data_IF_352520316498
#
_entry.id   IF_352520316498
#
_cell.length_a   1.000
_cell.length_b   1.000
_cell.length_c   1.000
_cell.angle_alpha   90.00
_cell.angle_beta   90.00
_cell.angle_gamma   90.00
#
_symmetry.space_group_name_H-M   'P 1'
#
loop_
_entity.id
_entity.type
_entity.pdbx_description
1 polymer ?
#
# COMPACT_ATOMS: atom_id res chain seq x y z
N UNK A 1 4.16 19.92 26.37
CA UNK A 1 4.50 20.05 24.95
C UNK A 1 5.29 19.91 23.90
N UNK A 2 5.30 19.37 23.42
CA UNK A 2 6.94 19.36 22.34
C UNK A 2 6.36 19.62 21.04
N UNK A 3 7.40 19.82 20.01
CA UNK A 3 7.76 20.00 18.78
C UNK A 3 8.11 19.26 18.07
N UNK A 4 7.33 18.29 17.17
CA UNK A 4 7.19 17.43 16.41
C UNK A 4 7.36 17.67 14.61
N UNK A 5 8.76 17.55 14.08
CA UNK A 5 8.55 18.01 12.72
C UNK A 5 8.45 16.53 12.10
N UNK A 6 7.73 16.80 10.66
CA UNK A 6 7.20 15.56 10.14
C UNK A 6 7.53 15.60 8.64
N UNK A 7 7.49 15.07 7.92
CA UNK A 7 7.80 14.81 6.78
C UNK A 7 6.32 14.09 6.11
N UNK A 8 6.35 15.25 4.89
CA UNK A 8 4.86 15.68 4.23
C UNK A 8 5.04 15.62 3.30
N UNK A 9 6.06 15.12 2.46
CA UNK A 9 6.15 15.41 0.66
C UNK A 9 5.44 13.91 -0.36
N UNK A 10 4.74 13.11 0.54
CA UNK A 10 3.95 12.73 0.24
C UNK A 10 2.24 13.03 -0.03
N UNK A 11 1.79 13.85 0.90
CA UNK A 11 0.60 14.23 0.87
C UNK A 11 0.13 15.28 -0.28
N UNK A 12 0.07 14.86 -1.56
CA UNK A 12 -0.42 15.45 -2.73
C UNK A 12 -1.82 15.44 -2.96
N UNK A 13 -2.33 16.23 -3.18
CA UNK A 13 -3.82 16.50 -3.48
C UNK A 13 -4.31 15.22 -4.74
N UNK A 14 -5.32 14.82 -4.57
CA UNK A 14 -6.00 14.06 -5.48
C UNK A 14 -5.18 12.85 -6.19
N UNK A 15 -3.64 12.50 -5.38
CA UNK A 15 -2.38 12.01 -5.61
C UNK A 15 -2.27 11.16 -5.01
N UNK A 16 -3.02 10.16 -3.95
CA UNK A 16 -2.29 9.51 -2.88
C UNK A 16 -2.17 8.47 -3.36
N UNK A 17 -0.74 8.08 -2.85
CA UNK A 17 -0.91 6.48 -3.36
C UNK A 17 -0.66 5.57 -1.64
N UNK A 18 -0.45 4.37 -1.63
CA UNK A 18 -0.58 3.63 -0.58
C UNK A 18 0.31 4.82 0.60
N UNK A 19 1.88 4.36 0.36
CA UNK A 19 2.18 5.89 1.64
C UNK A 19 1.36 6.54 1.83
N UNK A 20 1.29 7.41 0.49
CA UNK A 20 0.69 8.83 0.81
C UNK A 20 -1.24 8.81 2.15
N UNK A 21 -1.89 7.74 1.44
CA UNK A 21 -2.96 6.82 2.64
C UNK A 21 -2.34 6.59 4.10
N UNK A 22 -1.17 6.26 3.97
CA UNK A 22 -0.96 5.87 5.77
C UNK A 22 -0.30 7.13 6.05
N UNK A 23 0.18 8.36 5.16
CA UNK A 23 0.55 9.50 5.92
C UNK A 23 -0.73 9.84 6.78
N UNK A 24 -1.65 10.24 5.01
CA UNK A 24 -3.05 11.31 5.66
C UNK A 24 -3.40 10.59 6.95
N UNK A 25 -3.90 9.42 6.78
CA UNK A 25 -4.92 8.51 7.78
C UNK A 25 -4.32 8.85 9.27
N UNK A 26 -2.73 8.58 9.52
CA UNK A 26 -2.11 8.14 10.19
C UNK A 26 -1.93 9.55 10.94
N UNK A 27 -1.59 11.19 10.04
CA UNK A 27 -1.23 11.70 10.82
C UNK A 27 -2.36 12.72 10.73
N UNK A 28 -3.48 12.88 10.46
CA UNK A 28 -4.87 13.11 11.00
C UNK A 28 -5.03 12.86 12.36
N UNK A 29 -5.17 11.64 12.59
CA UNK A 29 -5.49 11.01 13.65
C UNK A 29 -4.42 11.35 14.92
N UNK A 30 -3.34 11.80 14.57
CA UNK A 30 -2.31 11.55 15.67
C UNK A 30 -2.15 13.34 16.47
N UNK A 31 -2.45 13.92 15.33
CA UNK A 31 -2.29 15.40 15.49
C UNK A 31 -4.17 15.66 16.05
N UNK A 32 -5.10 15.19 15.50
CA UNK A 32 -6.51 15.61 16.22
C UNK A 32 -6.44 15.14 18.16
N UNK A 33 -6.01 14.22 18.09
CA UNK A 33 -5.63 12.90 19.55
C UNK A 33 -4.95 13.57 20.39
N UNK A 34 -3.98 14.59 19.71
CA UNK A 34 -2.37 15.30 20.65
C UNK A 34 -2.81 16.89 20.65
N UNK A 35 -3.62 17.81 21.01
CA UNK A 35 -3.60 19.07 20.39
C UNK A 35 -2.86 19.46 22.13
N UNK A 36 -2.16 18.81 22.46
CA UNK A 36 -1.05 19.63 23.19
C UNK A 36 0.40 19.78 23.11
N UNK A 37 0.46 19.08 21.94
CA UNK A 37 1.53 19.13 20.96
C UNK A 37 1.41 20.25 19.70
N UNK A 38 3.10 20.51 19.26
CA UNK A 38 3.23 21.31 17.71
C UNK A 38 3.59 20.40 16.52
N UNK A 39 2.93 19.99 15.69
CA UNK A 39 3.49 19.34 14.52
C UNK A 39 4.02 20.24 13.50
N UNK A 40 4.90 20.42 13.15
CA UNK A 40 5.35 20.91 11.92
C UNK A 40 5.71 19.98 10.61
N UNK A 41 4.37 20.41 9.61
CA UNK A 41 4.08 19.64 8.47
C UNK A 41 5.41 19.90 7.42
N UNK A 42 6.68 19.44 6.94
CA UNK A 42 7.80 19.62 6.04
C UNK A 42 7.24 19.43 4.66
N UNK A 43 6.88 20.49 3.91
CA UNK A 43 6.39 19.99 2.85
C UNK A 43 7.77 20.16 1.21
N UNK A 44 7.76 19.67 0.50
CA UNK A 44 8.92 20.07 -0.09
C UNK A 44 8.16 20.61 -2.01
N UNK A 45 7.10 20.85 -1.48
CA UNK A 45 6.07 22.05 -2.30
C UNK A 45 5.04 23.11 -2.06
N UNK A 46 4.46 23.87 -2.64
CA UNK A 46 2.99 24.19 -2.06
C UNK A 46 1.87 22.84 -1.52
N UNK A 47 1.82 23.25 -0.15
CA UNK A 47 0.28 22.11 0.20
C UNK A 47 -1.08 22.63 0.10
N UNK A 48 -1.70 21.83 0.35
CA UNK A 48 -3.38 22.30 0.25
C UNK A 48 -3.47 22.24 1.71
N UNK A 49 -4.79 22.79 2.02
CA UNK A 49 -5.19 23.42 3.08
C UNK A 49 -6.37 21.95 3.93
N UNK A 50 -6.73 21.08 2.98
CA UNK A 50 -6.79 19.84 3.83
C UNK A 50 -5.59 18.78 4.29
N UNK A 51 -4.86 19.35 3.63
CA UNK A 51 -3.47 18.68 4.50
C UNK A 51 -3.47 19.00 6.18
N UNK A 52 -3.95 20.35 6.51
CA UNK A 52 -3.75 20.69 7.52
C UNK A 52 -5.00 20.54 8.37
N UNK A 53 -4.69 19.26 9.25
CA UNK A 53 -5.88 18.68 10.00
C UNK A 53 -6.57 19.46 11.30
N UNK A 54 -5.53 20.34 11.52
CA UNK A 54 -5.99 20.61 13.26
C UNK A 54 -4.94 22.40 13.32
N UNK A 55 -5.29 23.13 14.21
CA UNK A 55 -4.86 24.19 14.78
C UNK A 55 -3.29 24.15 15.40
N UNK A 56 -3.00 22.71 16.06
CA UNK A 56 -1.12 22.24 16.63
C UNK A 56 -0.36 22.39 14.90
N UNK A 57 -1.49 22.17 13.95
CA UNK A 57 -0.66 21.62 12.50
C UNK A 57 -0.14 22.51 12.09
N UNK A 58 1.49 23.14 11.84
CA UNK A 58 2.39 24.35 11.40
C UNK A 58 2.62 23.69 10.03
N UNK A 59 2.35 24.00 8.87
CA UNK A 59 2.73 23.62 7.33
C UNK A 59 3.71 24.77 6.85
N UNK A 60 5.03 23.76 6.76
CA UNK A 60 6.12 24.57 6.39
C UNK A 60 6.68 23.93 4.84
N UNK A 61 6.59 24.87 3.78
CA UNK A 61 7.05 24.61 2.46
C UNK A 61 9.15 24.69 2.55
N UNK A 62 9.72 23.42 1.94
CA UNK A 62 10.85 23.69 2.29
C UNK A 62 11.25 23.47 1.01
N UNK A 63 12.63 23.77 0.27
CA UNK A 63 12.75 24.01 -1.28
C UNK A 63 14.49 23.45 -1.07
N UNK A 64 15.14 22.44 -1.85
CA UNK A 64 14.42 21.94 -3.21
C UNK A 64 13.11 20.87 -3.43
N UNK A 65 12.55 20.82 -4.44
CA UNK A 65 11.42 20.16 -4.72
C UNK A 65 12.52 18.67 -4.52
N UNK A 66 11.78 17.76 -3.75
CA UNK A 66 12.28 16.73 -3.59
C UNK A 66 11.99 15.36 -4.64
N UNK A 67 12.13 14.90 -6.13
CA UNK A 67 12.23 14.39 -6.88
C UNK A 67 12.72 13.69 -7.91
N UNK A 68 14.17 13.79 -6.99
CA UNK A 68 15.55 13.19 -7.91
C UNK A 68 16.51 12.84 -6.26
N UNK A 69 17.34 11.99 -6.89
CA UNK A 69 18.07 11.47 -5.91
C UNK A 69 18.80 12.21 -5.11
N UNK A 70 19.67 13.73 -6.11
CA UNK A 70 20.36 14.41 -5.72
C UNK A 70 19.40 15.25 -4.33
N UNK A 71 18.27 15.56 -5.26
CA UNK A 71 17.41 16.47 -3.89
C UNK A 71 16.84 16.10 -2.97
N UNK A 72 16.89 14.80 -2.80
CA UNK A 72 16.28 14.21 -1.77
C UNK A 72 17.52 14.35 -0.75
N UNK A 73 18.67 13.98 -1.03
CA UNK A 73 20.20 14.48 -0.29
C UNK A 73 19.90 15.40 0.11
N UNK A 74 19.88 16.48 -0.31
CA UNK A 74 19.91 17.93 -0.39
C UNK A 74 18.71 18.49 0.75
N UNK A 75 17.75 17.72 0.62
CA UNK A 75 16.51 18.13 1.53
C UNK A 75 16.18 17.73 2.56
N UNK A 76 16.58 16.14 2.58
CA UNK A 76 16.63 15.59 4.38
C UNK A 76 17.95 16.30 4.30
N UNK A 77 19.24 16.35 4.26
CA UNK A 77 20.51 16.59 4.66
C UNK A 77 20.89 18.16 5.25
N UNK A 78 19.96 18.97 4.29
CA UNK A 78 20.31 20.65 4.47
C UNK A 78 18.97 21.09 4.68
N UNK A 79 17.82 20.93 4.34
CA UNK A 79 16.85 21.75 4.14
C UNK A 79 15.86 21.60 5.67
N UNK A 80 15.81 20.34 5.81
CA UNK A 80 15.27 19.33 6.79
C UNK A 80 15.75 19.82 7.92
N UNK A 81 17.43 19.46 8.28
CA UNK A 81 18.58 19.74 9.53
C UNK A 81 18.13 21.51 9.63
N UNK A 82 18.03 22.22 8.49
CA UNK A 82 17.79 23.33 9.14
C UNK A 82 16.49 24.03 9.66
N UNK A 83 15.52 23.71 9.20
CA UNK A 83 14.51 23.31 9.62
C UNK A 83 14.14 23.05 11.29
N UNK A 84 14.53 21.82 11.44
CA UNK A 84 14.90 21.18 12.59
C UNK A 84 15.21 21.95 13.89
N UNK A 85 16.28 22.70 13.17
CA UNK A 85 17.24 23.28 14.11
C UNK A 85 16.51 24.52 14.67
N UNK A 86 15.57 25.76 13.03
CA UNK A 86 15.04 26.64 13.38
C UNK A 86 13.95 26.60 13.82
N UNK A 87 13.02 25.84 14.17
CA UNK A 87 11.81 25.44 14.58
C UNK A 87 11.92 24.86 15.86
N UNK A 88 13.41 24.40 16.16
CA UNK A 88 13.76 23.69 17.54
C UNK A 88 12.47 22.29 17.78
N UNK A 89 12.70 21.83 16.67
CA UNK A 89 12.24 20.12 16.80
C UNK A 89 12.68 19.48 17.63
N UNK A 90 11.65 18.66 18.64
CA UNK A 90 12.55 17.74 19.79
C UNK A 90 12.50 16.11 18.76
N UNK A 91 11.89 15.99 17.94
CA UNK A 91 11.92 14.86 17.15
C UNK A 91 11.51 15.17 15.61
N UNK A 92 11.99 14.34 14.80
CA UNK A 92 11.71 14.23 13.47
C UNK A 92 10.88 12.76 12.89
N UNK A 93 9.79 13.01 12.50
CA UNK A 93 9.22 11.76 12.19
C UNK A 93 8.80 11.45 10.87
N UNK A 94 9.24 10.60 10.31
CA UNK A 94 9.27 10.28 8.42
C UNK A 94 8.64 8.87 8.19
N UNK A 95 7.05 8.98 7.80
CA UNK A 95 6.46 8.40 7.56
C UNK A 95 6.68 7.61 6.33
N UNK A 96 7.65 7.69 5.49
CA UNK A 96 8.18 7.10 4.28
C UNK A 96 9.51 6.56 4.25
N UNK A 97 10.08 7.14 5.45
CA UNK A 97 11.48 5.48 5.70
C UNK A 97 12.56 6.83 5.66
N UNK A 98 12.59 8.05 5.08
CA UNK A 98 13.60 9.05 4.50
C UNK A 98 13.72 9.65 6.03
N UNK A 99 15.71 9.81 6.11
CA UNK A 99 15.51 10.24 7.42
C UNK A 99 17.25 11.38 7.02
N UNK A 100 17.12 12.46 7.90
CA UNK A 100 18.70 13.27 7.52
C UNK A 100 19.68 12.43 8.18
N UNK A 101 20.89 12.37 7.66
CA UNK A 101 21.66 11.71 8.06
C UNK A 101 22.65 12.59 8.44
N UNK A 102 22.47 13.90 8.73
CA UNK A 102 23.48 15.40 9.29
C UNK A 102 22.37 15.63 10.61
N UNK A 103 21.57 15.38 10.93
CA UNK A 103 21.23 16.33 12.29
C UNK A 103 21.77 15.23 13.50
N UNK A 104 21.18 15.98 14.32
CA UNK A 104 21.46 14.69 15.80
C UNK A 104 19.63 14.84 16.52
N UNK A 105 19.13 15.72 15.96
CA UNK A 105 17.49 15.54 16.70
C UNK A 105 17.18 13.80 16.05
N UNK A 106 16.25 13.70 17.15
CA UNK A 106 15.75 12.03 17.55
C UNK A 106 14.95 11.74 16.05
N UNK A 107 15.33 10.96 15.83
CA UNK A 107 14.09 10.35 14.01
C UNK A 107 13.61 9.35 14.14
N UNK A 108 12.72 9.23 14.03
CA UNK A 108 11.60 7.90 13.92
C UNK A 108 11.29 7.92 12.33
N UNK A 109 11.72 6.45 11.78
CA UNK A 109 11.14 6.43 10.47
C UNK A 109 10.60 4.96 10.02
N UNK A 110 9.19 5.35 9.21
CA UNK A 110 8.28 3.98 8.94
C UNK A 110 9.06 3.58 7.74
N UNK A 111 9.77 2.21 7.49
CA UNK A 111 10.32 1.40 6.45
C UNK A 111 9.11 0.90 6.25
N UNK A 112 8.36 0.72 5.28
CA UNK A 112 7.01 -0.33 4.98
C UNK A 112 7.52 -1.62 4.10
N UNK A 113 8.70 -1.18 3.21
CA UNK A 113 9.31 -2.34 2.63
C UNK A 113 10.61 -2.27 1.86
N UNK A 114 11.25 -3.45 1.84
CA UNK A 114 12.57 -3.61 0.80
C UNK A 114 12.47 -4.17 -0.21
N UNK A 115 11.11 -3.33 -1.25
CA UNK A 115 11.17 -4.37 -2.20
C UNK A 115 12.23 -4.10 -3.64
N UNK A 116 12.96 -3.01 -3.06
CA UNK A 116 13.89 -2.34 -4.02
C UNK A 116 15.19 -2.98 -3.72
N UNK A 117 15.45 -3.69 -2.74
CA UNK A 117 16.52 -4.57 -2.68
C UNK A 117 16.43 -6.14 -3.07
N UNK A 118 14.86 -6.57 -3.07
CA UNK A 118 14.72 -8.15 -3.77
C UNK A 118 14.46 -7.98 -5.05
N UNK A 119 13.79 -6.65 -5.79
CA UNK A 119 13.67 -6.63 -7.20
C UNK A 119 13.91 -5.18 -7.82
N UNK A 120 15.16 -4.99 -7.91
CA UNK A 120 15.64 -3.46 -8.19
C UNK A 120 15.27 -3.36 -9.66
N UNK A 121 15.11 -4.63 -10.31
CA UNK A 121 14.99 -4.48 -11.73
C UNK A 121 13.50 -3.75 -11.86
N UNK A 122 12.37 -3.82 -10.88
CA UNK A 122 11.19 -2.97 -11.08
C UNK A 122 11.15 -1.79 -11.01
N UNK A 123 12.46 -1.33 -10.75
CA UNK A 123 12.88 -0.10 -10.71
C UNK A 123 13.30 0.69 -11.83
N UNK A 124 13.58 2.03 -11.85
CA UNK A 124 14.75 3.09 -12.37
C UNK A 124 16.09 3.05 -11.90
N UNK A 125 17.07 2.42 -12.47
CA UNK A 125 18.23 2.19 -11.89
C UNK A 125 19.01 2.81 -10.46
N UNK A 126 18.33 4.29 -11.43
CA UNK A 126 18.94 5.90 -10.65
C UNK A 126 18.38 5.79 -9.21
N UNK A 127 17.32 4.84 -9.22
CA UNK A 127 16.28 5.44 -7.73
C UNK A 127 16.71 3.85 -7.24
N UNK A 128 16.78 2.61 -7.91
CA UNK A 128 17.10 1.56 -7.06
C UNK A 128 18.53 1.70 -6.58
N UNK A 129 19.48 2.01 -7.00
CA UNK A 129 20.61 2.35 -6.27
C UNK A 129 20.43 2.99 -5.39
N UNK A 130 19.93 4.46 -5.05
CA UNK A 130 19.92 5.41 -4.56
C UNK A 130 19.47 4.75 -3.23
N UNK A 131 17.70 3.78 -3.04
CA UNK A 131 17.38 3.32 -2.25
C UNK A 131 18.02 1.90 -1.65
N UNK A 132 18.98 1.62 -2.33
CA UNK A 132 20.11 0.31 -1.98
C UNK A 132 21.23 1.03 -1.17
N UNK A 133 21.41 2.19 -1.29
CA UNK A 133 22.61 2.98 -0.80
C UNK A 133 22.19 3.44 0.63
N UNK A 134 20.99 4.30 0.58
CA UNK A 134 20.72 5.16 1.43
C UNK A 134 19.71 4.22 2.78
N UNK A 135 18.95 3.39 2.52
CA UNK A 135 18.21 3.12 3.28
C UNK A 135 19.00 2.17 4.33
N UNK A 136 19.85 1.27 4.36
CA UNK A 136 20.43 0.85 5.37
C UNK A 136 20.95 1.98 6.33
N UNK A 137 21.64 3.39 5.81
CA UNK A 137 22.45 4.20 6.44
C UNK A 137 20.69 4.97 6.93
N UNK A 138 19.64 5.16 6.79
CA UNK A 138 18.27 5.44 7.35
C UNK A 138 17.84 4.74 8.39
N UNK A 139 18.22 3.52 7.68
CA UNK A 139 17.75 2.18 9.14
C UNK A 139 18.75 2.43 10.65
N UNK A 140 19.94 2.49 10.46
CA UNK A 140 20.98 2.50 10.86
C UNK A 140 20.99 3.90 11.81
N UNK A 141 20.25 4.86 11.38
CA UNK A 141 20.53 6.12 11.76
C UNK A 141 19.01 6.56 12.82
N UNK A 142 18.34 6.02 12.32
CA UNK A 142 16.80 5.58 12.59
C UNK A 142 17.18 5.70 14.23
N UNK A 143 16.72 6.27 15.53
CA UNK A 143 16.24 6.19 16.69
C UNK A 143 15.33 4.53 17.37
N UNK A 144 14.52 4.95 16.44
CA UNK A 144 13.34 3.95 16.26
C UNK A 144 12.78 3.29 14.51
N UNK A 145 12.72 2.88 14.28
CA UNK A 145 11.80 2.04 13.44
C UNK A 145 10.48 1.60 13.49
N UNK A 146 9.58 2.24 12.54
CA UNK A 146 8.53 1.66 12.54
C UNK A 146 8.15 0.88 11.15
N UNK A 147 7.81 -0.15 11.05
CA UNK A 147 7.30 -1.36 9.89
C UNK A 147 6.09 -1.96 9.97
N UNK A 148 5.25 -2.38 8.81
CA UNK A 148 3.47 -2.60 8.91
C UNK A 148 3.91 -4.35 8.76
N UNK A 149 4.81 -4.57 8.70
CA UNK A 149 4.59 -6.31 9.43
C UNK A 149 5.85 -6.93 9.83
N UNK A 150 5.46 -8.56 10.43
CA UNK A 150 6.44 -8.55 10.78
C UNK A 150 7.47 -9.23 9.47
N UNK A 151 6.71 -9.79 8.44
CA UNK A 151 7.69 -9.93 7.71
C UNK A 151 8.75 -8.69 7.46
N UNK A 152 8.38 -7.81 7.17
CA UNK A 152 9.20 -6.62 6.95
C UNK A 152 10.12 -6.28 7.80
N UNK A 153 9.83 -6.37 9.47
CA UNK A 153 10.19 -6.62 10.40
C UNK A 153 11.77 -7.51 10.28
N UNK A 154 11.23 -8.43 9.98
CA UNK A 154 12.54 -10.07 9.75
C UNK A 154 13.32 -9.34 8.40
N UNK A 155 12.58 -9.04 7.55
CA UNK A 155 13.47 -8.28 6.06
C UNK A 155 14.41 -6.97 6.64
N UNK A 156 13.97 -6.14 7.19
CA UNK A 156 14.67 -5.33 7.81
C UNK A 156 15.91 -5.57 8.46
N UNK A 157 15.63 -6.42 9.71
CA UNK A 157 16.20 -7.22 10.84
C UNK A 157 17.88 -7.64 10.34
N UNK A 158 17.24 -8.87 9.15
CA UNK A 158 18.87 -9.22 8.72
C UNK A 158 19.38 -8.78 7.75
N UNK A 159 18.88 -8.10 6.84
CA UNK A 159 19.40 -7.10 5.52
C UNK A 159 20.29 -6.47 5.99
N UNK A 160 19.96 -5.27 6.93
CA UNK A 160 20.26 -4.06 7.37
C UNK A 160 21.11 -4.45 8.72
N UNK A 161 21.05 -5.38 9.16
CA UNK A 161 21.77 -6.20 10.97
C UNK A 161 20.92 -4.88 11.56
N UNK A 162 20.23 -4.89 11.54
CA UNK A 162 19.51 -3.83 13.08
C UNK A 162 19.11 -4.30 13.77
N UNK A 163 19.03 -3.76 15.61
CA UNK A 163 18.65 -4.96 16.47
C UNK A 163 17.08 -5.20 16.12
N UNK A 164 16.56 -6.15 16.36
CA UNK A 164 15.19 -6.53 16.40
C UNK A 164 14.21 -5.58 17.29
N UNK A 165 14.39 -5.00 18.63
CA UNK A 165 14.24 -4.21 19.72
C UNK A 165 14.31 -2.77 19.23
N UNK A 166 14.82 -2.48 17.99
CA UNK A 166 14.53 -0.60 17.48
C UNK A 166 13.57 -0.73 16.36
N UNK A 167 13.00 -2.03 16.07
CA UNK A 167 12.11 -1.90 14.57
C UNK A 167 10.25 -2.75 15.55
N UNK A 168 9.12 -1.64 15.42
CA UNK A 168 8.56 -1.91 15.95
C UNK A 168 6.78 -2.09 14.85
N UNK A 169 6.32 -3.26 15.15
CA UNK A 169 5.58 -3.44 13.95
C UNK A 169 4.40 -2.55 14.25
N UNK A 170 3.41 -2.15 13.24
CA UNK A 170 2.42 -1.24 13.02
C UNK A 170 1.59 -1.52 12.01
N UNK A 171 0.54 -2.20 11.84
CA UNK A 171 0.51 -2.81 11.06
C UNK A 171 -0.98 -1.47 10.71
N UNK A 172 -1.16 -1.17 9.07
CA UNK A 172 -1.75 -0.64 8.78
C UNK A 172 -3.15 -0.79 8.50
N UNK A 173 -4.39 -0.17 9.09
CA UNK A 173 -5.72 0.28 9.04
C UNK A 173 -6.04 -0.19 7.63
N UNK A 174 -7.57 -0.21 7.25
CA UNK A 174 -8.50 -0.60 6.69
C UNK A 174 -9.20 0.90 6.21
N UNK A 175 -9.32 1.51 4.63
CA UNK A 175 -10.20 2.72 4.61
C UNK A 175 -11.61 2.17 5.19
N UNK A 176 -12.44 3.08 5.82
CA UNK A 176 -14.22 2.83 6.21
C UNK A 176 -15.08 2.82 5.35
N UNK A 177 -14.87 3.61 4.28
CA UNK A 177 -15.48 3.32 2.79
C UNK A 177 -16.01 2.66 2.33
N UNK A 178 -14.90 1.40 2.50
CA UNK A 178 -15.27 0.07 1.92
C UNK A 178 -16.73 -0.43 2.37
N UNK A 179 -17.14 -0.53 2.31
CA UNK A 179 -18.93 -1.53 2.33
C UNK A 179 -19.38 -2.49 1.43
N UNK A 180 -20.05 -3.49 1.71
CA UNK A 180 -20.73 -4.12 0.93
C UNK A 180 -21.85 -3.06 0.26
N UNK A 181 -21.52 -3.53 -1.21
CA UNK A 181 -22.26 -3.06 -2.27
C UNK A 181 -23.96 -3.65 -2.14
N UNK A 182 -24.96 -3.06 -2.47
CA UNK A 182 -26.38 -3.38 -2.69
C UNK A 182 -26.52 -4.48 -4.07
N UNK A 183 -27.45 -5.63 -4.04
CA UNK A 183 -27.57 -6.57 -5.46
C UNK A 183 -27.81 -5.84 -6.51
N UNK A 184 -28.53 -4.69 -6.34
CA UNK A 184 -29.26 -3.78 -7.65
C UNK A 184 -27.86 -2.36 -7.58
N UNK A 185 -27.20 -2.16 -7.39
CA UNK A 185 -25.94 -1.65 -7.28
C UNK A 185 -24.72 -2.15 -7.90
N UNK A 186 -24.52 -3.37 -7.90
CA UNK A 186 -23.86 -4.44 -8.37
C UNK A 186 -24.11 -4.52 -9.87
N UNK A 187 -25.47 -4.81 -9.79
CA UNK A 187 -25.82 -5.06 -11.46
C UNK A 187 -25.25 -3.58 -12.28
N UNK A 188 -25.66 -2.43 -11.69
CA UNK A 188 -25.55 -1.07 -12.49
C UNK A 188 -24.23 -1.17 -12.49
N UNK A 189 -22.88 -1.59 -11.64
CA UNK A 189 -21.76 -1.60 -11.93
C UNK A 189 -21.34 -2.46 -12.91
N UNK A 190 -21.74 -3.70 -12.94
CA UNK A 190 -21.31 -4.65 -14.05
C UNK A 190 -22.15 -4.06 -15.71
N UNK A 191 -23.29 -3.31 -15.64
CA UNK A 191 -23.50 -3.40 -16.90
C UNK A 191 -22.48 -2.25 -17.46
N UNK A 192 -21.61 -1.24 -16.47
CA UNK A 192 -20.99 -0.23 -16.31
C UNK A 192 -20.19 -0.46 -17.10
N UNK A 193 -19.25 -1.84 -16.60
CA UNK A 193 -17.86 -1.93 -16.22
C UNK A 193 -17.15 -3.45 -17.02
N UNK A 194 -18.24 -4.37 -17.05
CA UNK A 194 -18.16 -5.82 -17.73
C UNK A 194 -19.47 -6.05 -18.59
N UNK A 195 -19.97 -4.66 -19.11
CA UNK A 195 -20.98 -5.59 -20.11
C UNK A 195 -22.37 -6.38 -19.31
N UNK A 196 -22.24 -6.48 -17.99
CA UNK A 196 -23.67 -7.03 -17.39
C UNK A 196 -22.85 -8.68 -16.29
N UNK A 197 -21.68 -8.74 -17.03
CA UNK A 197 -21.34 -10.30 -16.47
C UNK A 197 -20.21 -10.00 -15.38
N UNK A 198 -20.34 -10.89 -14.43
CA UNK A 198 -19.49 -10.60 -13.22
C UNK A 198 -17.83 -11.00 -13.59
N UNK A 199 -17.07 -10.21 -12.74
CA UNK A 199 -15.63 -10.36 -12.63
C UNK A 199 -14.61 -10.79 -11.27
N UNK A 200 -13.67 -11.06 -11.90
CA UNK A 200 -12.26 -10.63 -11.09
C UNK A 200 -11.65 -9.30 -11.44
N UNK A 201 -11.48 -8.66 -10.15
CA UNK A 201 -10.80 -7.64 -10.26
C UNK A 201 -9.25 -7.36 -9.33
N UNK A 202 -8.20 -7.01 -10.10
CA UNK A 202 -6.84 -6.63 -9.40
C UNK A 202 -7.00 -5.33 -9.26
N UNK A 203 -6.49 -4.79 -7.85
CA UNK A 203 -6.61 -2.92 -7.39
C UNK A 203 -4.87 -2.92 -7.65
N UNK A 204 -4.29 -1.87 -8.26
CA UNK A 204 -2.99 -1.40 -8.04
C UNK A 204 -2.14 -0.90 -9.00
N UNK A 205 -0.53 -0.27 -9.17
CA UNK A 205 -0.29 -0.23 -9.88
C UNK A 205 0.41 -1.26 -10.84
N UNK A 206 -0.37 -1.29 -12.31
CA UNK A 206 -0.07 -2.72 -12.85
C UNK A 206 1.46 -2.47 -13.41
N UNK A 207 2.45 -3.65 -12.49
CA UNK A 207 3.50 -3.38 -13.20
C UNK A 207 4.20 -4.89 -12.32
N UNK A 208 5.59 -5.41 -12.63
CA UNK A 208 5.66 -6.53 -12.50
C UNK A 208 5.75 -7.73 -10.78
N UNK A 209 5.76 -6.78 -9.54
CA UNK A 209 5.81 -7.11 -8.76
C UNK A 209 4.32 -7.70 -8.53
N UNK A 210 2.99 -6.71 -9.38
CA UNK A 210 2.17 -7.37 -9.16
C UNK A 210 1.55 -8.70 -10.03
N UNK A 211 2.47 -9.24 -10.19
CA UNK A 211 2.47 -10.59 -11.16
C UNK A 211 1.29 -10.75 -12.15
N UNK A 212 1.03 -9.39 -12.83
CA UNK A 212 0.25 -9.37 -13.98
C UNK A 212 0.32 -10.11 -14.91
N UNK A 213 1.42 -10.37 -15.03
CA UNK A 213 1.58 -11.28 -16.31
C UNK A 213 1.16 -12.87 -16.36
N UNK A 214 1.63 -13.46 -15.24
CA UNK A 214 0.95 -14.64 -14.69
C UNK A 214 -0.90 -14.79 -14.58
N UNK A 215 -1.29 -13.81 -13.96
CA UNK A 215 -2.56 -13.19 -13.80
C UNK A 215 -3.39 -13.50 -14.88
N UNK A 216 -2.86 -12.75 -16.02
CA UNK A 216 -3.74 -12.46 -17.54
C UNK A 216 -3.82 -14.48 -17.99
N UNK A 217 -2.19 -15.22 -17.56
CA UNK A 217 -2.05 -16.60 -18.34
C UNK A 217 -3.15 -16.91 -17.55
N UNK A 218 -3.28 -16.95 -16.00
CA UNK A 218 -3.73 -18.33 -14.76
C UNK A 218 -6.27 -17.80 -15.70
N UNK A 219 -5.84 -16.37 -15.51
CA UNK A 219 -6.94 -16.07 -16.18
C UNK A 219 -7.42 -16.91 -17.31
N UNK A 220 -6.54 -17.09 -18.68
CA UNK A 220 -6.71 -17.19 -20.08
C UNK A 220 -6.81 -19.10 -19.74
N UNK A 221 -6.08 -19.53 -19.26
CA UNK A 221 -6.68 -20.93 -18.68
C UNK A 221 -8.48 -21.47 -17.92
N UNK A 222 -8.09 -20.62 -16.73
CA UNK A 222 -9.52 -20.35 -16.27
C UNK A 222 -10.61 -20.52 -17.13
N UNK A 223 -10.71 -19.14 -18.33
CA UNK A 223 -11.92 -19.33 -19.30
C UNK A 223 -11.85 -20.48 -20.08
N UNK A 224 -10.42 -20.76 -20.60
CA UNK A 224 -10.36 -22.04 -21.46
C UNK A 224 -11.31 -23.62 -20.57
N UNK A 225 -11.08 -23.16 -19.44
CA UNK A 225 -11.39 -24.69 -18.83
C UNK A 225 -13.26 -24.48 -18.36
N UNK A 226 -13.64 -23.47 -17.71
CA UNK A 226 -14.78 -23.06 -17.29
C UNK A 226 -15.65 -22.70 -18.12
N UNK A 227 -15.45 -22.10 -19.80
CA UNK A 227 -16.34 -21.73 -20.72
C UNK A 227 -17.60 -20.45 -20.19
N UNK A 228 -16.50 -20.14 -19.17
CA UNK A 228 -17.78 -19.10 -18.49
C UNK A 228 -17.74 -17.42 -19.00
N UNK A 229 -18.62 -16.18 -19.71
CA UNK A 229 -18.23 -15.18 -19.53
C UNK A 229 -18.23 -14.24 -18.35
N UNK A 230 -17.14 -14.63 -17.08
CA UNK A 230 -16.54 -14.02 -16.01
C UNK A 230 -15.20 -13.09 -17.07
N UNK A 231 -15.37 -11.80 -16.45
CA UNK A 231 -14.43 -10.84 -16.91
C UNK A 231 -13.09 -10.97 -16.05
N UNK A 232 -11.73 -10.42 -16.29
CA UNK A 232 -11.29 -10.02 -15.46
C UNK A 232 -10.70 -8.07 -15.89
N UNK A 233 -10.75 -7.25 -14.56
CA UNK A 233 -10.48 -6.18 -14.49
C UNK A 233 -9.35 -5.87 -14.12
N UNK A 234 -8.62 -5.08 -14.43
CA UNK A 234 -7.46 -4.44 -14.06
C UNK A 234 -6.94 -2.82 -13.48
N UNK A 235 -7.77 -2.44 -12.61
CA UNK A 235 -7.68 -1.21 -11.85
C UNK A 235 -6.70 -0.61 -11.76
N UNK A 236 -6.15 0.20 -12.03
CA UNK A 236 -5.12 0.86 -11.72
C UNK A 236 -3.80 1.36 -13.33
N UNK A 237 -2.91 2.25 -12.69
CA UNK A 237 -1.95 3.03 -14.05
C UNK A 237 -1.34 1.48 -14.25
N UNK A 238 -0.72 2.02 -15.48
CA UNK A 238 0.17 1.34 -16.51
C UNK A 238 0.93 1.99 -16.70
N UNK A 239 1.31 2.81 -15.73
CA UNK A 239 2.90 3.42 -15.80
C UNK A 239 4.48 2.47 -15.46
N UNK A 240 4.36 1.24 -15.04
CA UNK A 240 4.67 0.04 -15.07
C UNK A 240 4.67 -0.90 -15.98
N UNK A 241 3.86 -0.79 -16.98
CA UNK A 241 3.19 -2.21 -17.62
C UNK A 241 4.46 -2.61 -18.47
N UNK A 242 5.03 -3.65 -18.90
CA UNK A 242 6.50 -4.07 -19.62
C UNK A 242 5.72 -4.72 -20.61
N UNK A 243 6.51 -5.08 -21.75
CA UNK A 243 6.29 -5.77 -23.21
C UNK A 243 5.84 -6.80 -22.73
N UNK A 244 6.59 -7.84 -21.49
CA UNK A 244 5.80 -9.13 -21.28
C UNK A 244 4.60 -9.43 -20.68
N UNK A 245 4.12 -7.95 -20.47
CA UNK A 245 2.65 -7.78 -19.80
C UNK A 245 1.81 -7.87 -20.92
N UNK A 246 2.36 -7.00 -21.87
CA UNK A 246 1.81 -6.59 -23.19
C UNK A 246 1.72 -7.84 -24.00
N UNK A 247 2.53 -8.88 -24.09
CA UNK A 247 2.35 -9.90 -24.88
C UNK A 247 1.48 -11.19 -24.41
N UNK A 248 1.51 -11.34 -22.94
CA UNK A 248 0.20 -11.75 -22.69
C UNK A 248 -0.29 -11.42 -22.49
N UNK A 249 -1.19 -10.77 -22.41
CA UNK A 249 -2.45 -9.58 -22.79
C UNK A 249 -2.40 -9.83 -24.17
N UNK A 250 -2.05 -9.85 -25.19
CA UNK A 250 -2.00 -9.45 -26.47
C UNK A 250 -2.01 -11.45 -27.72
N UNK A 251 -1.72 -12.15 -26.44
CA UNK A 251 -1.98 -13.89 -27.45
C UNK A 251 -2.63 -14.10 -26.58
N UNK A 252 -3.52 -13.39 -25.27
CA UNK A 252 -4.61 -14.53 -25.01
C UNK A 252 -5.72 -14.25 -25.44
N UNK A 253 -6.21 -15.75 -25.52
CA UNK A 253 -7.54 -16.29 -26.56
C UNK A 253 -8.37 -15.23 -26.13
N UNK A 254 -9.08 -14.88 -24.94
CA UNK A 254 -9.88 -14.08 -24.17
C UNK A 254 -9.33 -12.68 -23.92
N UNK A 255 -8.56 -12.15 -24.66
CA UNK A 255 -7.89 -10.76 -23.81
C UNK A 255 -9.06 -9.79 -24.25
N UNK A 256 -10.22 -10.19 -24.91
CA UNK A 256 -11.79 -9.73 -24.82
C UNK A 256 -12.19 -9.50 -23.84
N UNK A 257 -11.81 -10.38 -22.73
CA UNK A 257 -12.64 -10.35 -21.21
C UNK A 257 -11.80 -9.81 -20.56
N UNK A 258 -10.65 -9.49 -20.77
CA UNK A 258 -9.54 -8.76 -20.04
C UNK A 258 -9.80 -7.00 -20.30
N UNK A 259 -9.87 -6.20 -19.22
CA UNK A 259 -10.63 -5.40 -19.35
C UNK A 259 -9.45 -4.23 -18.31
N UNK A 260 -8.77 -3.41 -19.41
CA UNK A 260 -8.07 -2.51 -18.31
C UNK A 260 -8.62 -1.10 -18.12
N UNK A 261 -9.15 -0.65 -17.02
CA UNK A 261 -9.80 0.29 -16.73
C UNK A 261 -8.88 1.56 -16.58
N UNK A 262 -7.47 1.42 -16.09
CA UNK A 262 -7.00 2.53 -15.95
C UNK A 262 -7.38 2.92 -14.32
N UNK A 263 -6.79 4.12 -14.03
CA UNK A 263 -7.17 4.54 -12.27
C UNK A 263 -8.88 5.16 -12.40
N UNK A 264 -9.42 5.09 -11.43
CA UNK A 264 -10.56 5.64 -11.24
C UNK A 264 -10.60 6.39 -9.53
N UNK A 265 -11.48 7.05 -9.53
CA UNK A 265 -11.74 7.70 -8.22
C UNK A 265 -12.13 6.96 -7.16
N UNK A 266 -11.90 7.22 -6.00
CA UNK A 266 -12.06 6.21 -4.82
C UNK A 266 -13.07 5.48 -4.47
N UNK A 267 -13.97 6.66 -4.91
CA UNK A 267 -15.87 6.23 -4.77
C UNK A 267 -16.08 4.96 -6.18
N UNK A 268 -15.78 5.55 -6.97
CA UNK A 268 -15.58 4.28 -8.15
C UNK A 268 -14.95 3.10 -7.52
N UNK A 269 -13.57 3.14 -7.29
CA UNK A 269 -13.06 2.18 -7.05
C UNK A 269 -13.76 0.98 -5.97
N UNK A 270 -14.35 1.60 -4.66
CA UNK A 270 -14.93 1.06 -3.90
C UNK A 270 -16.31 0.49 -4.25
N UNK A 271 -17.16 0.66 -5.10
CA UNK A 271 -17.95 0.21 -5.89
C UNK A 271 -17.57 -0.85 -6.89
N UNK A 272 -16.31 -0.77 -7.68
CA UNK A 272 -15.59 -1.94 -8.18
C UNK A 272 -15.81 -3.40 -7.46
N UNK A 273 -14.57 -2.51 -6.66
CA UNK A 273 -13.96 -3.48 -5.36
C UNK A 273 -15.56 -4.52 -4.82
N UNK A 274 -16.58 -3.53 -4.33
CA UNK A 274 -17.57 -3.89 -3.47
C UNK A 274 -18.69 -5.18 -4.64
N UNK A 275 -18.24 -4.67 -6.23
CA UNK A 275 -19.01 -5.35 -7.25
C UNK A 275 -18.81 -6.61 -7.74
N UNK A 276 -17.53 -7.09 -7.55
CA UNK A 276 -16.60 -8.36 -7.71
C UNK A 276 -17.30 -9.45 -7.42
N UNK A 277 -16.94 -10.35 -8.12
CA UNK A 277 -17.15 -11.92 -8.00
C UNK A 277 -15.61 -12.21 -6.33
N UNK A 278 -14.68 -11.68 -7.00
CA UNK A 278 -13.76 -11.75 -5.77
C UNK A 278 -12.13 -11.04 -6.07
N UNK A 279 -11.56 -10.12 -4.98
CA UNK A 279 -10.27 -9.87 -5.72
C UNK A 279 -9.32 -11.15 -6.03
N UNK A 280 -8.98 -10.34 -6.95
CA UNK A 280 -7.26 -11.44 -7.51
C UNK A 280 -5.98 -10.71 -6.76
N UNK A 281 -5.10 -11.02 -6.40
CA UNK A 281 -4.22 -9.72 -6.11
C UNK A 281 -2.80 -10.58 -5.32
N UNK A 282 -2.36 -11.40 -6.61
CA UNK A 282 -1.35 -12.42 -6.43
C UNK A 282 0.25 -11.88 -6.59
N UNK A 283 0.13 -10.60 -5.95
CA UNK A 283 1.97 -10.03 -6.04
C UNK A 283 2.72 -11.09 -5.33
N UNK A 284 3.65 -10.91 -6.01
CA UNK A 284 5.07 -11.98 -5.49
C UNK A 284 5.51 -11.31 -4.66
N UNK A 285 5.84 -9.67 -4.13
CA UNK A 285 6.24 -9.18 -2.95
C UNK A 285 5.44 -7.88 -2.31
N UNK A 286 4.90 -8.10 -1.19
CA UNK A 286 4.07 -7.24 -0.52
C UNK A 286 4.79 -6.99 0.56
N UNK A 287 4.69 -5.27 1.18
CA UNK A 287 4.74 -5.46 2.53
C UNK A 287 4.17 -5.51 3.53
N UNK A 288 2.83 -5.28 3.14
CA UNK A 288 1.24 -5.93 3.75
C UNK A 288 0.43 -5.86 3.14
N UNK A 289 -0.23 -5.35 1.92
CA UNK A 289 -1.71 -5.49 0.75
C UNK A 289 -2.85 -5.21 1.19
N UNK A 290 -3.11 -3.81 1.39
CA UNK A 290 -4.13 -3.59 1.82
C UNK A 290 -5.38 -3.66 1.05
N UNK A 291 -5.19 -3.56 -0.40
CA UNK A 291 -5.97 -4.41 -1.29
C UNK A 291 -6.77 -5.36 -0.77
N UNK A 292 -6.26 -5.98 -0.14
CA UNK A 292 -6.99 -7.43 0.54
C UNK A 292 -7.84 -7.33 1.69
N UNK A 293 -7.52 -6.51 2.94
CA UNK A 293 -8.31 -5.66 3.66
C UNK A 293 -9.39 -5.14 2.89
N UNK A 294 -9.04 -4.17 2.13
CA UNK A 294 -10.21 -3.52 1.02
C UNK A 294 -11.34 -4.32 0.60
N UNK A 295 -10.91 -5.53 0.17
CA UNK A 295 -12.10 -6.60 -0.33
C UNK A 295 -12.39 -7.46 0.59
N UNK A 296 -12.05 -8.10 1.61
CA UNK A 296 -12.58 -8.25 2.85
C UNK A 296 -13.37 -7.23 3.64
N UNK A 297 -13.54 -6.02 3.56
CA UNK A 297 -14.26 -4.93 4.31
C UNK A 297 -15.85 -5.08 3.15
N UNK A 298 -15.14 -4.72 1.87
CA UNK A 298 -16.21 -4.94 0.58
C UNK A 298 -17.25 -6.19 0.51
N UNK A 299 -16.59 -7.02 1.52
CA UNK A 299 -17.49 -8.57 1.55
C UNK A 299 -17.39 -9.24 0.38
N UNK A 300 -16.16 -9.44 -0.40
CA UNK A 300 -16.23 -10.08 -1.64
C UNK A 300 -14.59 -10.68 -0.99
N UNK A 301 -14.79 -12.37 -1.54
CA UNK A 301 -13.67 -13.24 -1.21
C UNK A 301 -12.37 -12.71 -2.15
N UNK A 302 -11.33 -13.49 -1.70
CA UNK A 302 -10.09 -12.41 -1.73
C UNK A 302 -9.18 -13.96 -2.36
N UNK A 303 -8.56 -13.89 -3.56
CA UNK A 303 -7.42 -14.64 -4.23
C UNK A 303 -5.98 -14.36 -3.55
N UNK A 304 -5.32 -14.82 -3.13
CA UNK A 304 -4.11 -14.12 -3.15
C UNK A 304 -2.91 -14.75 -2.87
N UNK A 305 -1.40 -14.16 -2.31
CA UNK A 305 -0.37 -15.08 -3.03
C UNK A 305 -0.14 -15.61 -1.35
N UNK A 306 0.89 -16.68 -0.79
CA UNK A 306 0.84 -17.33 0.24
C UNK A 306 2.17 -17.17 0.85
N UNK A 307 3.09 -15.55 -0.15
CA UNK A 307 4.34 -15.49 0.35
C UNK A 307 4.41 -13.96 1.25
N UNK A 308 5.39 -13.50 1.51
CA UNK A 308 5.81 -12.25 1.95
C UNK A 308 5.14 -11.92 3.38
N UNK A 309 4.34 -10.50 3.54
CA UNK A 309 3.34 -10.22 4.48
C UNK A 309 2.04 -10.86 3.97
N UNK A 310 1.65 -11.61 3.16
CA UNK A 310 0.59 -11.13 2.35
C UNK A 310 -0.08 -12.82 3.52
N UNK A 311 0.24 -13.60 3.98
CA UNK A 311 -0.65 -14.78 5.11
C UNK A 311 -0.40 -13.82 6.38
N UNK A 312 -0.29 -12.93 7.01
CA UNK A 312 0.33 -12.32 8.13
C UNK A 312 -1.14 -11.28 7.96
N UNK A 313 -1.66 -10.94 6.96
CA UNK A 313 -2.71 -9.79 6.50
C UNK A 313 -4.04 -10.70 5.67
N UNK A 314 -3.96 -11.43 5.65
CA UNK A 314 -5.22 -12.61 4.79
C UNK A 314 -5.40 -13.53 6.02
N UNK A 315 -5.01 -14.18 6.54
CA UNK A 315 -4.57 -15.30 7.40
C UNK A 315 -5.66 -16.35 6.65
N UNK A 316 -6.59 -16.93 7.20
CA UNK A 316 -7.58 -17.96 6.96
C UNK A 316 -8.82 -17.59 5.96
N UNK A 317 -8.48 -16.47 5.93
CA UNK A 317 -10.06 -15.21 5.13
C UNK A 317 -9.15 -15.50 3.62
N UNK A 318 -9.09 -15.60 3.09
CA UNK A 318 -8.44 -16.02 1.76
C UNK A 318 -8.09 -17.45 1.25
N UNK A 319 -8.25 -17.18 -0.30
CA UNK A 319 -7.36 -18.69 -0.78
C UNK A 319 -5.77 -18.22 -1.16
N UNK A 320 -4.81 -18.62 -0.51
CA UNK A 320 -3.71 -18.60 -0.14
C UNK A 320 -2.96 -19.57 -1.84
N UNK A 321 -2.46 -18.75 -2.33
CA UNK A 321 -1.52 -19.12 -3.83
C UNK A 321 -0.28 -19.12 -3.74
N UNK A 322 0.27 -20.09 -4.63
CA UNK A 322 1.77 -19.89 -5.00
C UNK A 322 1.64 -18.76 -5.71
N UNK A 323 1.80 -17.59 -5.58
CA UNK A 323 1.89 -16.78 -7.04
C UNK A 323 2.83 -16.91 -8.21
N UNK A 324 3.97 -17.71 -8.77
CA UNK A 324 4.11 -18.93 -9.42
C UNK A 324 3.65 -19.56 -10.13
N UNK A 325 3.02 -20.13 -9.50
CA UNK A 325 1.91 -21.50 -9.75
C UNK A 325 0.61 -20.68 -10.85
N UNK A 326 0.95 -20.52 -11.97
CA UNK A 326 -0.39 -20.56 -13.39
C UNK A 326 -1.64 -21.38 -12.39
N UNK A 327 -1.51 -22.52 -12.57
CA UNK A 327 -2.76 -24.20 -12.82
C UNK A 327 -3.02 -23.45 -11.63
N UNK A 328 -2.49 -23.16 -9.97
CA UNK A 328 -3.40 -22.80 -8.76
C UNK A 328 -3.64 -21.23 -8.84
N UNK A 329 -3.51 -20.70 -9.45
CA UNK A 329 -4.17 -19.54 -9.91
C UNK A 329 -5.62 -19.44 -10.35
N UNK A 330 -5.47 -20.31 -11.35
CA UNK A 330 -6.40 -20.59 -12.58
C UNK A 330 -7.77 -21.51 -11.95
N UNK A 331 -7.05 -22.56 -11.04
CA UNK A 331 -7.87 -23.10 -9.94
C UNK A 331 -8.85 -22.30 -8.63
N UNK A 332 -7.76 -21.95 -8.58
CA UNK A 332 -8.74 -20.98 -7.18
C UNK A 332 -9.61 -19.63 -8.10
N UNK A 333 -9.57 -19.26 -9.03
CA UNK A 333 -10.71 -18.97 -10.03
C UNK A 333 -11.55 -19.15 -10.27
N UNK A 334 -11.38 -20.65 -10.47
CA UNK A 334 -12.72 -21.88 -11.01
C UNK A 334 -13.31 -22.65 -9.50
N UNK A 335 -12.70 -22.63 -8.52
CA UNK A 335 -13.10 -23.01 -7.07
C UNK A 335 -14.01 -21.69 -6.75
N UNK A 336 -13.88 -20.27 -6.88
CA UNK A 336 -14.04 -19.16 -6.40
C UNK A 336 -15.70 -19.22 -7.38
N UNK A 337 -15.59 -19.14 -8.43
CA UNK A 337 -16.99 -19.10 -9.65
C UNK A 337 -17.66 -20.15 -9.13
N UNK A 338 -17.29 -21.42 -9.15
CA UNK A 338 -18.37 -22.52 -9.36
C UNK A 338 -18.56 -23.04 -7.69
N UNK A 339 -18.56 -22.27 -6.98
CA UNK A 339 -18.55 -22.79 -5.23
C UNK A 339 -18.67 -21.60 -4.37
N UNK A 340 -20.06 -21.36 -4.62
CA UNK A 340 -20.86 -20.30 -3.54
C UNK A 340 -20.52 -20.91 -1.73
N UNK A 341 -20.41 -21.66 -1.59
CA UNK A 341 -20.54 -22.08 0.00
C UNK A 341 -18.85 -22.06 0.54
N UNK A 342 -17.96 -21.92 -0.36
CA UNK A 342 -16.98 -21.63 -0.25
C UNK A 342 -16.40 -19.86 -0.64
N UNK A 343 -17.26 -19.09 -1.61
CA UNK A 343 -17.74 -17.62 -1.45
C UNK A 343 -18.14 -16.70 0.49
N UNK A 344 -19.14 -17.76 0.53
CA UNK A 344 -19.68 -17.30 1.57
C UNK A 344 -18.55 -18.08 2.87
N UNK A 345 -18.24 -18.91 3.17
CA UNK A 345 -16.61 -19.03 4.27
C UNK A 345 -16.11 -17.64 4.06
N UNK A 346 -15.66 -17.61 2.99
CA UNK A 346 -14.06 -16.75 2.45
C UNK A 346 -14.75 -14.92 3.49
N UNK A 347 -16.15 -14.96 2.56
CA UNK A 347 -16.62 -13.21 3.52
C UNK A 347 -16.77 -13.27 4.79
N UNK A 348 -17.10 -14.68 5.25
CA UNK A 348 -17.85 -14.65 6.53
C UNK A 348 -16.11 -14.52 7.53
N UNK A 349 -15.26 -15.41 7.48
CA UNK A 349 -13.75 -15.27 7.92
C UNK A 349 -13.25 -14.10 7.13
N UNK A 350 -13.62 -12.93 6.37
CA UNK A 350 -13.13 -12.02 5.77
C UNK A 350 -13.67 -10.81 6.56
N UNK A 351 -14.49 -10.81 7.10
CA UNK A 351 -15.56 -10.06 7.94
C UNK A 351 -15.08 -9.63 9.54
N UNK A 352 -14.13 -10.83 10.07
CA UNK A 352 -13.79 -10.97 11.31
C UNK A 352 -12.36 -10.68 11.42
N UNK A 353 -11.67 -11.00 10.56
CA UNK A 353 -10.01 -11.03 10.04
C UNK A 353 -9.87 -9.24 9.96
N UNK A 354 -11.17 -8.77 8.69
CA UNK A 354 -10.84 -7.06 8.61
C UNK A 354 -10.78 -6.15 9.63
N UNK A 355 -11.64 -6.53 10.77
CA UNK A 355 -11.64 -6.40 12.27
C UNK A 355 -10.28 -5.72 13.09
N UNK A 356 -9.41 -6.64 12.99
CA UNK A 356 -8.13 -6.65 13.80
C UNK A 356 -7.22 -5.74 13.18
N UNK A 357 -8.10 -4.73 12.03
CA UNK A 357 -7.33 -3.76 11.18
C UNK A 357 -7.78 -2.39 11.02
N UNK A 358 -7.56 -1.42 11.95
CA UNK A 358 -8.01 0.19 11.97
C UNK A 358 -7.28 1.17 12.00
N UNK A 359 -6.90 2.26 10.99
CA UNK A 359 -6.53 3.21 10.85
C UNK A 359 -6.21 4.19 12.70
N UNK A 360 -7.10 3.63 13.55
CA UNK A 360 -7.11 4.78 14.79
C UNK A 360 -6.15 3.69 15.61
N UNK A 361 -5.85 2.69 15.74
CA UNK A 361 -5.51 1.78 16.26
C UNK A 361 -3.84 1.68 15.16
N UNK A 362 -3.74 1.57 14.20
CA UNK A 362 -2.44 1.71 13.56
C UNK A 362 -1.99 3.77 14.24
N UNK A 363 -2.60 4.65 14.15
CA UNK A 363 -2.37 5.88 14.61
C UNK A 363 -1.39 6.00 16.02
N UNK A 364 -2.43 5.58 17.14
CA UNK A 364 -2.41 4.95 18.23
C UNK A 364 -0.73 4.51 18.99
N UNK A 365 -0.72 3.13 17.77
CA UNK A 365 0.54 2.51 18.17
C UNK A 365 1.84 3.45 17.67
N UNK A 366 1.48 4.53 16.26
CA UNK A 366 2.41 5.00 15.79
C UNK A 366 2.67 5.90 16.84
N UNK A 367 1.87 6.62 17.46
CA UNK A 367 2.02 7.77 18.46
C UNK A 367 2.94 7.17 20.31
N UNK A 368 2.68 5.66 20.58
CA UNK A 368 3.36 4.71 21.40
C UNK A 368 4.63 5.03 21.06
N UNK A 369 4.88 4.75 19.62
CA UNK A 369 6.46 4.75 19.65
C UNK A 369 7.16 6.07 19.25
N UNK A 370 6.38 7.32 18.58
CA UNK A 370 6.84 7.99 18.61
C UNK A 370 7.59 8.98 20.00
N UNK A 371 6.68 8.74 21.28
CA UNK A 371 6.21 8.86 22.45
C UNK A 371 7.14 9.12 23.33
N UNK A 372 7.40 7.12 22.71
CA UNK A 372 8.97 6.56 23.79
C UNK A 372 10.11 6.92 23.47
N UNK A 373 10.20 8.17 22.51
CA UNK A 373 11.13 8.08 21.75
C UNK A 373 11.66 10.03 22.55
N UNK A 374 11.28 10.90 23.27
CA UNK A 374 11.06 11.83 24.33
C UNK A 374 11.82 12.45 24.77
#
# INVERSE_FOLDING_TARGET
>A
MKRIGINTRLLIKDKLDGIGWYQYEVLKRITLNHPEHQFYFFFDRAYDNEFVFSDNVIPVVLKPQARHPILFKIWFNKSIKKALKKYKIDLFFSPDGYLSLTTNVKQVGTIHDLNFEHFPQDLKSIHANYYQSQFPKFAKKADHIITVSNFSKTDITNRYTINWDKITVVYNGVNENYKVVSPEHQVNVRERFSAGENYFIHVGSLGPRKNITRLIEAFTQFKEASKTKTKLLLVGSKFLWTDEMENAFQSSAHKKDILIVGRVNQQELEQLVGSALALTYVSYFEGFGMPILEAMRAGIPVITSDITSIPEVADEAALLIDPYNIEEIAKAMRDVETNPALRQELVTKGNIQVQKFSWSKCASETWDVIENQF
#
